data_IF_986370111419
#
_entry.id   IF_986370111419
#
_cell.length_a   1.000
_cell.length_b   1.000
_cell.length_c   1.000
_cell.angle_alpha   90.00
_cell.angle_beta   90.00
_cell.angle_gamma   90.00
#
_symmetry.space_group_name_H-M   'P 1'
#
loop_
_entity.id
_entity.type
_entity.pdbx_description
1 polymer ?
#
# COMPACT_ATOMS: atom_id res chain seq x y z
N UNK A 1 -19.47 3.64 -5.55
CA UNK A 1 -18.70 4.56 -5.49
C UNK A 1 -17.88 4.79 -6.43
N UNK A 2 -17.09 3.87 -6.94
CA UNK A 2 -16.42 3.97 -8.58
C UNK A 2 -16.99 4.81 -9.96
N UNK A 3 -17.92 3.95 -10.07
CA UNK A 3 -18.85 4.16 -11.33
C UNK A 3 -19.31 5.82 -11.11
N UNK A 4 -19.95 5.98 -9.61
CA UNK A 4 -19.89 7.91 -9.41
C UNK A 4 -19.16 8.78 -9.65
N UNK A 5 -17.23 8.30 -9.49
CA UNK A 5 -16.61 9.21 -10.06
C UNK A 5 -16.22 8.98 -11.12
N UNK A 6 -16.06 8.30 -12.07
CA UNK A 6 -15.59 7.97 -13.36
C UNK A 6 -16.93 8.88 -14.28
N UNK A 7 -18.31 8.46 -13.61
CA UNK A 7 -18.95 9.40 -14.71
C UNK A 7 -19.40 11.24 -14.15
N UNK A 8 -18.24 11.81 -13.15
CA UNK A 8 -18.78 13.00 -12.92
C UNK A 8 -17.12 13.42 -12.68
N UNK A 9 -16.16 12.73 -13.26
CA UNK A 9 -14.57 12.97 -13.03
C UNK A 9 -14.21 13.86 -14.39
N UNK A 10 -14.86 13.87 -15.55
CA UNK A 10 -14.59 14.43 -16.96
C UNK A 10 -15.36 16.43 -16.61
N UNK A 11 -16.35 16.02 -15.87
CA UNK A 11 -17.26 17.13 -15.99
C UNK A 11 -16.21 18.19 -14.41
N UNK A 12 -16.05 17.70 -13.94
CA UNK A 12 -15.06 18.30 -12.28
C UNK A 12 -13.71 18.51 -12.48
N UNK A 13 -13.12 17.69 -13.40
CA UNK A 13 -11.28 17.64 -13.43
C UNK A 13 -10.96 17.69 -14.84
N UNK A 14 -11.67 17.97 -15.74
CA UNK A 14 -11.73 18.27 -17.57
C UNK A 14 -10.53 16.95 -18.09
N UNK A 15 -10.20 16.42 -18.85
CA UNK A 15 -9.68 15.44 -19.25
C UNK A 15 -8.50 14.85 -18.93
N UNK A 16 -7.85 13.46 -18.29
CA UNK A 16 -6.94 13.13 -17.97
C UNK A 16 -5.43 13.67 -18.84
N UNK A 17 -5.41 13.73 -19.80
CA UNK A 17 -4.80 13.92 -21.12
C UNK A 17 -5.17 14.79 -22.18
N UNK A 18 -4.08 15.40 -22.49
CA UNK A 18 -4.22 16.22 -23.91
C UNK A 18 -3.23 16.21 -24.63
N UNK A 19 -3.16 15.13 -25.67
CA UNK A 19 -1.63 14.66 -26.30
C UNK A 19 -2.31 15.88 -27.91
N UNK A 20 -1.12 16.17 -27.83
CA UNK A 20 -0.90 17.30 -29.32
C UNK A 20 0.39 16.65 -29.89
N UNK A 21 0.09 15.67 -30.63
CA UNK A 21 1.44 15.29 -31.60
C UNK A 21 1.59 16.56 -32.67
N UNK A 22 2.50 16.79 -33.31
CA UNK A 22 2.63 18.21 -34.76
C UNK A 22 1.97 17.47 -35.92
N UNK A 23 0.93 18.19 -36.24
CA UNK A 23 0.40 17.29 -37.92
C UNK A 23 -0.89 16.78 -37.44
N UNK A 24 -0.98 16.44 -35.86
CA UNK A 24 -2.09 15.45 -35.37
C UNK A 24 -3.49 16.53 -34.96
N UNK A 25 -4.73 16.61 -34.78
CA UNK A 25 -5.64 16.69 -34.36
C UNK A 25 -5.11 16.70 -32.98
N UNK A 26 -5.69 17.70 -31.76
CA UNK A 26 -5.59 17.68 -30.21
C UNK A 26 -6.37 16.77 -29.50
N UNK A 27 -6.00 15.37 -29.48
CA UNK A 27 -6.70 14.16 -29.02
C UNK A 27 -6.80 14.57 -27.40
N UNK A 28 -8.14 15.22 -26.95
CA UNK A 28 -8.63 14.73 -25.37
C UNK A 28 -8.84 13.42 -25.29
N UNK A 29 -8.63 12.75 -23.75
CA UNK A 29 -8.58 11.65 -23.61
C UNK A 29 -9.40 11.59 -21.99
N UNK A 30 -10.76 11.64 -22.31
CA UNK A 30 -11.81 11.90 -21.12
C UNK A 30 -11.19 10.47 -19.90
N UNK A 31 -11.59 11.22 -18.53
CA UNK A 31 -11.85 9.89 -17.80
C UNK A 31 -12.70 8.70 -18.29
N UNK A 32 -13.60 9.12 -18.97
CA UNK A 32 -14.30 7.77 -19.32
C UNK A 32 -13.71 7.11 -20.40
N UNK A 33 -12.91 7.16 -21.15
CA UNK A 33 -12.08 7.23 -22.42
C UNK A 33 -11.77 4.74 -21.89
N UNK A 34 -11.74 4.72 -20.55
CA UNK A 34 -11.48 3.67 -19.40
C UNK A 34 -12.95 3.65 -19.83
N UNK A 35 -13.72 3.11 -20.66
CA UNK A 35 -15.10 2.79 -21.08
C UNK A 35 -15.23 2.33 -22.83
N UNK A 36 -14.33 3.23 -23.18
CA UNK A 36 -15.06 3.21 -24.84
C UNK A 36 -14.31 3.07 -25.81
N UNK A 37 -12.89 2.71 -25.34
CA UNK A 37 -11.88 1.95 -26.19
C UNK A 37 -11.52 0.17 -26.26
N UNK A 38 -12.32 -0.05 -27.11
CA UNK A 38 -12.41 -1.58 -26.94
C UNK A 38 -11.07 -2.03 -27.12
N UNK A 39 -10.23 -1.62 -27.72
CA UNK A 39 -8.79 -2.28 -27.49
C UNK A 39 -7.93 -1.84 -26.16
N UNK A 40 -8.05 -0.89 -25.77
CA UNK A 40 -7.24 -0.43 -24.73
C UNK A 40 -8.17 0.20 -23.41
N UNK A 41 -7.41 -0.33 -21.99
CA UNK A 41 -7.38 -0.14 -20.73
C UNK A 41 -9.26 -0.33 -20.23
N UNK A 42 -9.86 -0.97 -19.93
CA UNK A 42 -11.01 -1.46 -19.19
C UNK A 42 -10.50 -2.74 -18.09
N UNK A 43 -10.24 -1.89 -17.04
CA UNK A 43 -9.65 -2.59 -15.91
C UNK A 43 -10.76 -3.79 -15.54
N UNK A 44 -10.76 -4.97 -15.89
CA UNK A 44 -11.52 -5.67 -15.56
C UNK A 44 -11.82 -5.95 -13.62
N UNK A 45 -13.10 -6.56 -13.85
CA UNK A 45 -13.48 -6.34 -11.79
C UNK A 45 -12.59 -7.04 -11.49
N UNK A 46 -11.80 -8.33 -11.60
CA UNK A 46 -10.52 -9.04 -11.32
C UNK A 46 -9.31 -8.17 -11.09
N UNK A 47 -9.18 -7.25 -12.26
CA UNK A 47 -7.58 -5.86 -11.67
C UNK A 47 -8.17 -5.60 -10.85
N UNK A 48 -9.72 -4.54 -10.08
CA UNK A 48 -9.68 -4.39 -9.18
C UNK A 48 -9.79 -4.94 -8.08
N UNK A 49 -9.82 -6.22 -7.80
CA UNK A 49 -9.53 -6.97 -6.54
C UNK A 49 -8.25 -7.21 -6.57
N UNK A 50 -7.56 -7.56 -7.68
CA UNK A 50 -6.43 -7.11 -7.15
C UNK A 50 -5.35 -5.88 -6.63
N UNK A 51 -5.93 -5.25 -7.41
CA UNK A 51 -5.66 -3.42 -6.55
C UNK A 51 -5.93 -3.44 -5.06
N UNK A 52 -7.36 -3.87 -4.99
CA UNK A 52 -7.81 -3.57 -3.63
C UNK A 52 -7.04 -5.10 -2.39
N UNK A 53 -6.57 -6.05 -2.88
CA UNK A 53 -5.74 -6.92 -2.28
C UNK A 53 -4.07 -6.35 -2.12
N UNK A 54 -3.18 -5.40 -3.37
CA UNK A 54 -2.36 -5.23 -3.02
C UNK A 54 -2.08 -3.91 -1.85
N UNK A 55 -3.37 -3.29 -2.07
CA UNK A 55 -3.92 -1.96 -1.13
C UNK A 55 -3.75 -2.11 0.43
N UNK A 56 -4.54 -3.61 0.43
CA UNK A 56 -4.69 -3.60 1.69
C UNK A 56 -3.23 -4.65 2.32
N UNK A 57 -2.26 -5.24 1.30
CA UNK A 57 -0.85 -5.70 1.53
C UNK A 57 -0.23 -4.23 2.04
N UNK A 58 0.08 -3.34 1.28
CA UNK A 58 0.47 -1.94 1.59
C UNK A 58 0.31 -1.24 3.01
N UNK A 59 -1.05 -1.24 3.01
CA UNK A 59 -2.03 -0.68 4.11
C UNK A 59 -1.16 -0.97 5.58
N UNK A 60 -0.72 -2.26 6.20
CA UNK A 60 -0.01 -2.93 7.21
C UNK A 60 1.06 -2.48 7.16
N UNK A 61 1.68 -1.86 6.09
CA UNK A 61 3.35 -1.50 6.11
C UNK A 61 3.03 0.15 6.64
N UNK A 62 2.33 1.08 5.73
CA UNK A 62 2.02 2.08 6.03
C UNK A 62 1.53 2.31 7.70
N UNK A 63 0.81 1.62 8.01
CA UNK A 63 0.56 1.93 9.41
C UNK A 63 1.16 1.92 9.97
N UNK A 64 2.42 0.86 9.92
CA UNK A 64 4.16 0.74 10.71
C UNK A 64 4.40 2.06 10.48
N UNK A 65 4.75 2.79 9.44
CA UNK A 65 5.15 3.27 8.96
C UNK A 65 4.88 4.87 10.04
N UNK A 66 3.46 5.02 10.23
CA UNK A 66 2.77 6.46 10.43
C UNK A 66 2.70 5.77 12.52
N UNK A 67 3.31 4.93 12.48
CA UNK A 67 3.66 4.57 14.05
C UNK A 67 5.00 5.37 14.86
N UNK A 68 5.73 5.46 13.29
CA UNK A 68 7.12 6.13 13.51
C UNK A 68 6.91 8.18 13.11
N UNK A 69 5.95 8.32 12.55
CA UNK A 69 6.28 9.08 12.13
C UNK A 69 5.79 10.81 13.02
N UNK A 70 5.92 10.32 14.13
CA UNK A 70 5.25 10.94 15.34
C UNK A 70 6.78 12.28 15.53
N UNK A 71 6.54 13.29 15.59
CA UNK A 71 7.83 14.26 15.63
C UNK A 71 7.50 14.20 17.65
N UNK A 72 6.48 14.14 18.06
CA UNK A 72 6.60 15.22 19.83
C UNK A 72 6.65 14.10 20.67
N UNK A 73 6.48 13.01 20.29
CA UNK A 73 6.74 11.54 20.95
C UNK A 73 7.55 10.89 20.95
N UNK A 74 8.20 9.97 21.80
CA UNK A 74 9.05 9.18 21.23
C UNK A 74 8.51 7.65 20.55
N UNK A 75 9.11 7.45 19.35
CA UNK A 75 8.33 5.88 18.96
C UNK A 75 9.52 5.03 19.10
N UNK A 76 10.79 4.83 19.26
CA UNK A 76 11.50 3.87 19.48
C UNK A 76 11.17 2.79 20.19
N UNK A 77 10.04 2.69 21.49
CA UNK A 77 9.68 2.12 21.92
C UNK A 77 8.49 1.42 21.43
N UNK A 78 7.81 1.72 20.17
CA UNK A 78 6.61 0.87 20.00
C UNK A 78 7.71 0.18 18.28
N UNK A 79 8.33 0.52 18.32
CA UNK A 79 9.64 0.04 17.05
C UNK A 79 9.39 -1.78 17.11
N UNK A 80 9.74 -2.65 18.03
CA UNK A 80 9.64 -4.05 18.09
C UNK A 80 8.09 -4.35 17.82
N UNK A 81 7.33 -3.82 18.85
CA UNK A 81 5.80 -4.32 18.51
C UNK A 81 5.12 -4.12 17.74
N UNK A 82 5.62 -3.10 16.62
CA UNK A 82 4.66 -2.37 15.45
C UNK A 82 5.31 -3.35 14.43
N UNK A 83 6.87 -3.82 14.35
CA UNK A 83 7.47 -4.95 13.43
C UNK A 83 6.88 -6.23 13.26
N UNK A 84 6.15 -6.64 14.71
CA UNK A 84 5.95 -8.26 15.36
C UNK A 84 4.43 -8.22 14.63
N UNK A 85 3.70 -6.90 14.60
CA UNK A 85 1.85 -6.79 14.17
C UNK A 85 2.40 -6.79 12.64
N UNK A 86 3.14 -5.93 12.22
CA UNK A 86 3.21 -6.33 10.66
C UNK A 86 3.41 -7.31 10.15
N UNK A 87 4.59 -8.07 10.86
CA UNK A 87 4.99 -9.57 10.34
C UNK A 87 3.56 -10.61 10.78
N UNK A 88 2.94 -10.97 11.91
CA UNK A 88 1.78 -11.50 12.42
C UNK A 88 0.38 -11.10 10.81
N UNK A 89 0.42 -9.90 10.34
CA UNK A 89 -0.53 -9.65 9.50
C UNK A 89 -0.04 -10.26 8.16
N UNK A 90 0.98 -9.92 7.77
CA UNK A 90 1.50 -10.50 6.50
C UNK A 90 1.58 -12.35 6.49
N UNK A 91 2.17 -13.14 7.81
CA UNK A 91 1.85 -14.58 8.13
C UNK A 91 0.63 -14.81 8.11
N UNK A 92 -0.39 -14.12 8.26
CA UNK A 92 -1.50 -14.50 8.30
C UNK A 92 -2.59 -14.03 6.88
N UNK A 93 -1.84 -12.94 5.97
CA UNK A 93 -2.32 -12.87 4.76
C UNK A 93 -1.48 -14.07 4.01
N UNK A 94 -0.42 -14.39 4.27
CA UNK A 94 0.51 -15.36 3.28
C UNK A 94 -0.49 -16.81 3.58
N UNK A 95 -0.99 -17.36 4.63
CA UNK A 95 -1.83 -18.50 4.66
C UNK A 95 -2.96 -19.01 3.68
N UNK A 96 -3.88 -17.08 3.73
CA UNK A 96 -5.02 -16.90 2.79
C UNK A 96 -4.75 -17.26 1.54
N UNK A 97 -5.62 -17.95 0.70
CA UNK A 97 -5.95 -18.57 -0.28
C UNK A 97 -6.33 -17.30 -1.79
N UNK A 98 -6.71 -16.16 -0.99
CA UNK A 98 -7.22 -15.41 -1.53
C UNK A 98 -5.47 -14.54 -2.21
N UNK A 99 -4.44 -14.48 -1.40
CA UNK A 99 -3.11 -13.76 -1.42
C UNK A 99 -2.19 -14.38 -1.76
N UNK A 100 -3.01 -15.84 -2.45
CA UNK A 100 -1.80 -16.65 -3.43
C UNK A 100 -0.91 -15.93 -4.67
N UNK A 101 -1.22 -15.48 -5.13
CA UNK A 101 -0.89 -14.27 -6.06
C UNK A 101 0.62 -13.24 -5.32
N UNK A 102 0.46 -13.41 -3.95
CA UNK A 102 1.55 -12.35 -3.83
C UNK A 102 2.36 -13.36 -2.36
N UNK A 103 1.90 -14.63 -2.17
CA UNK A 103 2.59 -15.00 -1.25
C UNK A 103 4.31 -15.08 -1.35
N UNK A 104 5.10 -15.04 -2.67
CA UNK A 104 6.24 -14.62 -2.89
C UNK A 104 6.52 -13.15 -2.16
N UNK A 105 5.97 -12.23 -2.99
CA UNK A 105 6.25 -10.63 -2.56
C UNK A 105 6.39 -11.13 -0.95
N UNK A 106 5.25 -11.11 -0.33
CA UNK A 106 5.16 -11.82 1.34
C UNK A 106 5.96 -12.76 1.90
N UNK A 107 6.58 -13.35 1.06
CA UNK A 107 7.76 -14.21 2.06
C UNK A 107 8.88 -13.00 1.89
N UNK A 108 9.33 -12.20 0.71
CA UNK A 108 10.10 -11.91 0.51
C UNK A 108 9.99 -10.52 2.07
N UNK A 109 8.83 -9.75 1.66
CA UNK A 109 8.49 -9.41 2.78
C UNK A 109 8.94 -9.74 4.25
N UNK A 110 8.36 -10.77 4.82
CA UNK A 110 8.96 -11.32 6.07
C UNK A 110 9.95 -11.78 6.25
N UNK A 111 11.09 -11.84 5.16
CA UNK A 111 12.41 -12.23 5.28
C UNK A 111 13.27 -11.21 5.71
N UNK A 112 12.62 -9.52 4.83
CA UNK A 112 12.74 -8.23 5.12
C UNK A 112 12.78 -8.09 6.55
N UNK A 113 11.61 -8.24 7.04
CA UNK A 113 10.57 -7.85 8.66
C UNK A 113 11.82 -8.85 9.55
N UNK A 114 12.21 -9.97 9.36
CA UNK A 114 12.53 -10.62 10.33
C UNK A 114 14.66 -9.95 10.20
N UNK A 115 15.17 -9.76 9.33
CA UNK A 115 16.38 -9.52 8.83
C UNK A 115 16.34 -8.10 10.45
N UNK A 116 15.18 -7.07 9.88
CA UNK A 116 14.99 -5.76 10.66
C UNK A 116 15.06 -6.11 12.04
N UNK A 117 14.35 -7.16 12.48
CA UNK A 117 13.81 -7.58 13.71
C UNK A 117 15.14 -8.06 14.78
N UNK A 118 16.16 -8.88 13.92
CA UNK A 118 16.96 -9.35 14.90
C UNK A 118 18.39 -8.25 15.00
N UNK A 119 18.27 -7.09 13.85
CA UNK A 119 19.10 -6.20 14.42
C UNK A 119 18.47 -5.01 15.12
N UNK A 120 17.20 -5.07 15.58
CA UNK A 120 16.78 -4.44 16.58
C UNK A 120 17.26 -4.98 17.82
N UNK A 121 16.60 -6.19 17.62
CA UNK A 121 17.06 -7.11 19.38
C UNK A 121 18.53 -7.26 19.41
N UNK A 122 19.53 -6.88 18.66
CA UNK A 122 20.72 -6.92 18.78
C UNK A 122 21.20 -5.66 19.79
N UNK A 123 20.34 -4.60 19.25
CA UNK A 123 20.20 -3.79 20.16
C UNK A 123 19.80 -3.06 21.66
N UNK A 124 20.30 -3.20 22.57
CA UNK A 124 19.88 -2.74 23.95
C UNK A 124 18.95 -1.49 24.00
N UNK A 125 18.89 -0.60 23.33
CA UNK A 125 18.39 0.50 23.66
C UNK A 125 16.86 0.16 22.87
N UNK A 126 16.73 -0.61 22.03
CA UNK A 126 14.97 -0.88 21.94
C UNK A 126 14.72 -1.84 23.01
N UNK A 127 14.98 -2.35 23.40
CA UNK A 127 14.78 -3.08 25.03
C UNK A 127 14.42 -2.60 26.10
N UNK A 128 15.75 -1.52 26.03
CA UNK A 128 15.88 -0.51 27.24
C UNK A 128 14.30 0.55 26.79
N UNK A 129 14.00 1.11 25.80
CA UNK A 129 12.91 1.56 25.55
C UNK A 129 11.50 0.59 25.99
N UNK A 130 11.51 -0.25 25.45
CA UNK A 130 10.46 -1.10 25.45
C UNK A 130 10.17 -1.19 27.27
N UNK A 131 11.12 -1.52 28.18
CA UNK A 131 11.12 -1.47 29.50
C UNK A 131 10.79 -0.67 30.30
N UNK A 132 11.03 1.07 29.65
CA UNK A 132 10.61 1.98 30.32
C UNK A 132 9.19 2.45 30.06
N UNK A 133 8.59 2.44 29.03
CA UNK A 133 7.21 2.47 28.50
C UNK A 133 6.39 1.59 29.65
N UNK A 134 6.44 0.70 30.34
CA UNK A 134 5.72 -0.16 31.02
C UNK A 134 5.71 0.14 32.16
N UNK A 135 6.55 1.22 32.92
CA UNK A 135 6.65 1.57 34.24
C UNK A 135 5.92 3.22 34.64
N UNK A 136 4.95 3.43 33.90
CA UNK A 136 4.27 4.60 33.81
C UNK A 136 3.11 4.57 33.15
#
# INVERSE_FOLDING_TARGET
>A
PINLFIGSADELFGPITTIQCTGHPVTHIPWSASKTDPLQSTLKVSDWERINDVHRIISDANKLQQSFSSKNHATLWCAVPALKELQTSWEVKKNMTRYMLYHEALARGLAKIGKYYNRLNDKPVYVLALGKSNIY
#
